data_IF_627057583029
#
_entry.id   IF_627057583029
#
_cell.length_a   1.000
_cell.length_b   1.000
_cell.length_c   1.000
_cell.angle_alpha   90.00
_cell.angle_beta   90.00
_cell.angle_gamma   90.00
#
_symmetry.space_group_name_H-M   'P 1'
#
loop_
_entity.id
_entity.type
_entity.pdbx_description
1 polymer ?
#
# COMPACT_ATOMS: atom_id res chain seq x y z
N UNK A 1 -28.15 -12.91 16.50
CA UNK A 1 -27.30 -12.31 16.32
C UNK A 1 -26.59 -11.65 14.78
N UNK A 2 -26.26 -10.55 14.39
CA UNK A 2 -25.86 -10.34 13.25
C UNK A 2 -23.79 -10.36 12.83
N UNK A 3 -23.88 -10.67 11.98
CA UNK A 3 -21.94 -10.39 11.91
C UNK A 3 -21.56 -9.95 11.01
N UNK A 4 -21.09 -8.81 10.47
CA UNK A 4 -20.14 -8.31 9.42
C UNK A 4 -18.74 -8.66 9.59
N UNK A 5 -18.13 -9.42 8.73
CA UNK A 5 -16.81 -9.15 8.42
C UNK A 5 -16.03 -7.55 7.66
N UNK A 6 -15.23 -7.79 8.89
CA UNK A 6 -14.26 -6.12 8.27
C UNK A 6 -12.36 -6.89 7.17
N UNK A 7 -12.44 -7.10 6.17
CA UNK A 7 -11.64 -7.77 5.59
C UNK A 7 -10.20 -6.15 5.60
N UNK A 8 -9.41 -6.53 5.62
CA UNK A 8 -8.33 -5.54 5.78
C UNK A 8 -7.31 -6.10 4.34
N UNK A 9 -7.04 -5.02 4.06
CA UNK A 9 -5.92 -5.04 2.57
C UNK A 9 -5.03 -4.42 2.65
N UNK A 10 -4.75 -3.19 1.50
CA UNK A 10 -4.10 -2.33 1.70
C UNK A 10 -3.96 -0.42 3.02
N UNK A 11 -4.35 -1.73 3.82
CA UNK A 11 -5.10 -0.36 4.81
C UNK A 11 -4.77 -0.80 6.71
N UNK A 12 -3.64 -1.04 6.62
CA UNK A 12 -3.05 -1.89 7.99
C UNK A 12 -3.18 -1.02 9.23
N UNK A 13 -3.94 0.01 9.26
CA UNK A 13 -4.26 0.60 10.33
C UNK A 13 -5.68 1.02 11.21
N UNK A 14 -5.86 1.51 12.31
CA UNK A 14 -6.94 2.02 13.21
C UNK A 14 -7.22 3.25 12.78
N UNK A 15 -6.31 3.94 13.08
CA UNK A 15 -6.36 6.02 12.80
C UNK A 15 -7.14 6.27 11.29
N UNK A 16 -8.11 6.70 11.11
CA UNK A 16 -8.56 7.55 9.93
C UNK A 16 -8.75 6.02 8.91
N UNK A 17 -9.66 5.44 9.41
CA UNK A 17 -10.04 3.99 9.41
C UNK A 17 -11.20 3.92 8.46
N UNK A 18 -11.85 4.67 7.57
CA UNK A 18 -13.65 4.50 7.15
C UNK A 18 -14.36 3.70 6.73
N UNK A 19 -12.91 2.73 6.00
CA UNK A 19 -14.11 1.14 5.83
C UNK A 19 -14.38 0.46 7.07
N UNK A 20 -13.76 0.52 8.28
CA UNK A 20 -13.95 0.02 9.90
C UNK A 20 -15.00 0.94 10.36
N UNK A 21 -14.56 2.10 10.31
CA UNK A 21 -16.30 3.11 11.19
C UNK A 21 -17.41 2.47 10.05
N UNK A 22 -17.30 2.10 8.92
CA UNK A 22 -18.51 1.69 8.03
C UNK A 22 -19.31 -0.01 8.60
N UNK A 23 -17.85 -0.90 8.79
CA UNK A 23 -18.06 -2.01 9.02
C UNK A 23 -19.30 -1.62 10.69
N UNK A 24 -18.72 -1.11 11.86
CA UNK A 24 -18.78 -0.40 13.13
C UNK A 24 -20.08 0.01 13.14
N UNK A 25 -20.67 0.44 12.33
CA UNK A 25 -21.65 1.33 11.95
C UNK A 25 -22.63 0.84 11.15
N UNK A 26 -22.60 -0.73 10.99
CA UNK A 26 -23.81 -1.32 9.94
C UNK A 26 -24.91 -1.82 9.87
N UNK A 27 -24.78 -1.84 12.09
CA UNK A 27 -25.97 -2.81 12.45
C UNK A 27 -25.87 -3.48 13.23
N UNK A 28 -24.81 -4.05 12.92
CA UNK A 28 -24.25 -5.42 13.13
C UNK A 28 -23.84 -6.07 14.77
N UNK A 29 -24.15 -6.99 15.32
CA UNK A 29 -23.52 -6.87 16.65
C UNK A 29 -22.30 -7.50 17.19
N UNK A 30 -21.43 -8.24 15.95
CA UNK A 30 -20.31 -8.89 16.16
C UNK A 30 -19.71 -8.26 14.90
N UNK A 31 -18.28 -8.37 14.92
CA UNK A 31 -17.14 -7.78 14.12
C UNK A 31 -16.34 -9.05 13.48
N UNK A 32 -15.77 -9.47 12.55
CA UNK A 32 -14.81 -10.46 12.49
C UNK A 32 -14.24 -9.74 11.49
N UNK A 33 -12.81 -9.30 12.35
CA UNK A 33 -11.93 -9.00 11.30
C UNK A 33 -10.42 -9.58 10.73
N UNK A 34 -10.42 -9.55 9.55
CA UNK A 34 -9.67 -10.51 8.96
C UNK A 34 -8.55 -10.17 7.92
N UNK A 35 -7.45 -10.17 7.56
CA UNK A 35 -6.59 -10.25 7.26
C UNK A 35 -5.82 -11.60 5.95
N UNK A 36 -6.30 -11.87 4.19
CA UNK A 36 -6.07 -12.88 4.12
C UNK A 36 -4.50 -12.11 3.50
N UNK A 37 -3.86 -13.62 3.66
CA UNK A 37 -2.05 -13.42 3.60
C UNK A 37 -1.93 -13.76 1.67
N UNK A 38 -1.05 -13.41 0.84
CA UNK A 38 -1.00 -14.01 -0.40
C UNK A 38 -0.16 -15.38 -0.30
N UNK A 39 -0.53 -16.09 -0.90
CA UNK A 39 0.11 -17.69 -0.87
C UNK A 39 2.20 -17.32 -1.14
N UNK A 40 2.41 -18.06 -0.20
CA UNK A 40 3.86 -17.90 -0.16
C UNK A 40 4.65 -17.95 -0.97
N UNK A 41 4.42 -19.34 -1.85
CA UNK A 41 4.71 -19.94 -2.77
C UNK A 41 4.45 -19.16 -4.38
N UNK A 42 2.75 -18.31 -4.32
CA UNK A 42 3.02 -17.73 -5.21
C UNK A 42 3.77 -17.24 -6.45
N UNK A 43 3.96 -17.31 -7.53
CA UNK A 43 5.20 -16.86 -8.54
C UNK A 43 4.59 -15.87 -9.71
N UNK A 44 5.14 -15.40 -9.99
CA UNK A 44 4.93 -14.13 -11.50
C UNK A 44 5.52 -15.54 -12.31
N UNK A 45 4.64 -14.74 -13.71
CA UNK A 45 5.07 -15.33 -15.00
C UNK A 45 6.62 -15.21 -15.42
N UNK A 46 7.10 -14.23 -14.68
CA UNK A 46 8.70 -14.35 -14.82
C UNK A 46 9.11 -15.35 -13.86
N UNK A 47 8.63 -15.73 -13.06
CA UNK A 47 9.43 -17.12 -12.42
C UNK A 47 10.49 -17.19 -11.22
N UNK A 48 9.75 -15.44 -10.41
CA UNK A 48 10.18 -15.32 -9.00
C UNK A 48 9.10 -15.08 -8.21
N UNK A 49 9.24 -15.53 -6.93
CA UNK A 49 8.19 -14.65 -5.88
C UNK A 49 7.63 -13.78 -6.21
N UNK A 50 5.80 -13.69 -5.90
CA UNK A 50 5.14 -12.29 -5.89
C UNK A 50 5.61 -11.26 -5.03
N UNK A 51 5.77 -12.22 -3.57
CA UNK A 51 5.93 -11.26 -2.28
C UNK A 51 7.23 -11.43 -1.94
N UNK A 52 8.28 -10.86 -2.44
CA UNK A 52 9.61 -10.74 -1.94
C UNK A 52 9.79 -10.83 -0.41
N UNK A 53 10.92 -11.29 0.16
CA UNK A 53 11.62 -11.42 1.54
C UNK A 53 11.20 -10.25 2.15
N UNK A 54 11.61 -8.91 1.83
CA UNK A 54 11.75 -7.82 2.70
C UNK A 54 10.31 -7.33 2.38
N UNK A 55 9.51 -7.51 1.76
CA UNK A 55 8.24 -6.95 1.89
C UNK A 55 7.30 -7.69 2.66
N UNK A 56 7.57 -9.58 2.45
CA UNK A 56 6.94 -10.03 3.44
C UNK A 56 7.87 -10.03 4.95
N UNK A 57 8.50 -9.46 5.11
CA UNK A 57 8.90 -8.89 7.02
C UNK A 57 8.26 -7.45 7.18
N UNK A 58 8.28 -6.69 6.31
CA UNK A 58 7.62 -5.63 6.50
C UNK A 58 6.32 -5.59 6.61
N UNK A 59 5.48 -6.16 5.89
CA UNK A 59 4.10 -6.74 6.35
C UNK A 59 3.61 -7.48 7.40
N UNK A 60 4.31 -8.33 7.85
CA UNK A 60 4.41 -9.18 9.21
C UNK A 60 4.74 -7.93 10.12
N UNK A 61 5.71 -7.08 10.30
CA UNK A 61 5.75 -6.23 11.26
C UNK A 61 4.51 -5.12 11.27
N UNK A 62 3.69 -4.42 10.37
CA UNK A 62 2.50 -3.87 10.10
C UNK A 62 1.43 -4.98 10.64
N UNK A 63 1.16 -6.21 10.79
CA UNK A 63 0.19 -7.07 11.07
C UNK A 63 0.39 -7.27 12.08
N UNK A 64 1.57 -7.48 12.87
CA UNK A 64 1.87 -7.80 14.76
C UNK A 64 1.58 -6.36 15.48
N UNK A 65 1.77 -5.19 14.79
CA UNK A 65 1.48 -3.90 15.63
C UNK A 65 0.02 -3.76 15.24
N UNK A 66 -0.66 -4.03 14.19
CA UNK A 66 -2.57 -3.93 14.06
C UNK A 66 -3.35 -5.05 14.74
N UNK A 67 -2.68 -6.37 15.17
CA UNK A 67 -3.22 -7.26 15.56
C UNK A 67 -2.96 -7.19 17.51
N UNK A 68 -1.68 -6.40 17.83
CA UNK A 68 -1.52 -6.11 19.21
C UNK A 68 -2.57 -4.85 19.89
N UNK A 69 -2.63 -3.45 18.56
CA UNK A 69 -3.82 -2.61 18.83
C UNK A 69 -5.44 -3.65 18.87
N UNK A 70 -5.36 -4.27 17.85
CA UNK A 70 -7.12 -5.17 17.87
C UNK A 70 -7.07 -5.83 18.97
N UNK A 71 -6.10 -6.66 19.83
CA UNK A 71 -6.49 -7.22 20.83
C UNK A 71 -7.08 -6.54 21.76
N UNK A 72 -6.04 -4.78 21.98
CA UNK A 72 -6.09 -4.15 22.95
C UNK A 72 -7.79 -3.71 23.43
N UNK A 73 -8.65 -3.27 21.70
CA UNK A 73 -9.59 -2.98 21.41
C UNK A 73 -10.70 -4.17 21.78
N UNK A 74 -10.51 -5.66 22.58
CA UNK A 74 -11.18 -6.52 22.67
C UNK A 74 -11.29 -7.24 21.64
N UNK A 75 -11.25 -7.24 20.40
CA UNK A 75 -11.57 -8.10 19.19
C UNK A 75 -9.88 -8.35 18.46
N UNK A 76 -9.92 -9.73 18.58
CA UNK A 76 -8.08 -9.96 17.98
C UNK A 76 -8.77 -10.16 16.25
N UNK A 77 -7.50 -9.45 15.18
CA UNK A 77 -7.66 -9.87 14.34
C UNK A 77 -7.20 -11.07 13.49
N UNK A 78 -7.96 -11.75 12.67
CA UNK A 78 -7.99 -13.36 12.40
C UNK A 78 -7.14 -12.77 10.95
N UNK A 79 -5.57 -13.83 10.69
CA UNK A 79 -4.84 -13.41 9.50
C UNK A 79 -5.08 -14.93 8.86
N UNK A 80 -5.68 -15.38 7.74
CA UNK A 80 -5.54 -16.36 7.28
C UNK A 80 -4.65 -16.53 5.97
N UNK A 81 -4.29 -17.68 5.72
CA UNK A 81 -3.39 -18.21 4.81
C UNK A 81 -3.80 -18.49 3.39
N UNK A 82 -5.41 -18.65 3.25
CA UNK A 82 -5.94 -18.86 2.19
C UNK A 82 -6.47 -17.53 1.42
N UNK A 83 -6.22 -17.80 0.15
CA UNK A 83 -6.89 -16.40 -0.30
C UNK A 83 -8.69 -16.15 -0.06
N UNK A 84 -8.84 -15.07 -0.19
CA UNK A 84 -10.06 -14.00 0.24
C UNK A 84 -11.53 -14.72 -0.64
N UNK A 85 -11.18 -15.10 -1.76
CA UNK A 85 -12.00 -16.01 -2.34
C UNK A 85 -12.13 -17.62 -1.71
N UNK A 86 -11.41 -17.97 -1.07
CA UNK A 86 -11.76 -19.25 -0.52
C UNK A 86 -11.90 -18.91 1.54
N UNK A 87 -11.12 -18.27 1.87
CA UNK A 87 -11.41 -17.91 3.37
C UNK A 87 -12.68 -17.23 3.87
N UNK A 88 -12.87 -15.98 2.79
CA UNK A 88 -14.45 -15.09 3.58
C UNK A 88 -15.27 -15.91 3.38
N UNK A 89 -15.68 -16.67 2.28
CA UNK A 89 -17.24 -17.10 2.71
C UNK A 89 -17.13 -18.40 3.46
N UNK A 90 -15.93 -19.28 3.76
CA UNK A 90 -16.23 -20.20 4.40
C UNK A 90 -16.59 -19.20 6.12
N UNK A 91 -15.67 -18.35 6.57
CA UNK A 91 -15.62 -17.56 7.80
C UNK A 91 -16.92 -17.00 7.77
N UNK A 92 -17.40 -16.33 6.76
CA UNK A 92 -18.60 -16.00 6.52
C UNK A 92 -19.93 -17.19 6.93
N UNK A 93 -19.62 -18.12 6.27
CA UNK A 93 -20.78 -19.11 6.59
C UNK A 93 -20.70 -19.85 7.74
N UNK A 94 -19.94 -19.44 8.72
CA UNK A 94 -19.38 -20.47 9.84
C UNK A 94 -19.97 -19.30 10.54
N UNK A 95 -20.11 -18.09 11.00
CA UNK A 95 -20.47 -16.62 11.83
C UNK A 95 -21.81 -16.13 10.91
N UNK A 96 -22.56 -16.87 10.17
CA UNK A 96 -23.72 -16.84 9.59
C UNK A 96 -23.61 -15.07 9.31
N UNK A 97 -22.82 -14.99 9.03
CA UNK A 97 -22.50 -13.08 8.19
C UNK A 97 -22.93 -13.22 6.77
N UNK A 98 -22.97 -12.40 5.71
CA UNK A 98 -23.56 -11.79 4.76
C UNK A 98 -22.89 -10.91 4.25
N UNK A 99 -22.06 -10.28 4.61
CA UNK A 99 -21.88 -8.61 4.54
C UNK A 99 -20.27 -8.80 4.78
N UNK A 100 -19.33 -8.10 3.81
CA UNK A 100 -17.91 -8.01 3.97
C UNK A 100 -18.26 -6.73 3.96
N UNK A 101 -16.94 -5.39 4.56
CA UNK A 101 -16.69 -4.31 4.05
C UNK A 101 -15.29 -4.40 3.90
N UNK A 102 -14.48 -3.51 3.14
CA UNK A 102 -13.23 -3.51 2.74
C UNK A 102 -12.82 -2.45 2.28
N UNK A 103 -11.71 -2.35 1.92
CA UNK A 103 -11.17 -0.93 1.24
C UNK A 103 -11.42 -1.14 -0.13
N UNK A 104 -11.81 -0.05 -0.90
CA UNK A 104 -12.25 -0.21 -2.40
C UNK A 104 -10.82 0.51 -3.16
N UNK A 105 -10.54 -0.63 -3.95
CA UNK A 105 -9.27 -0.89 -4.52
C UNK A 105 -9.84 -0.81 -5.91
N UNK A 106 -8.93 0.17 -7.05
CA UNK A 106 -9.73 0.04 -8.77
C UNK A 106 -8.31 -0.76 -9.12
N UNK A 107 -7.55 -1.30 -8.84
CA UNK A 107 -6.47 -2.23 -9.78
C UNK A 107 -7.14 -3.70 -10.10
N UNK A 108 -6.92 -4.14 -11.55
CA UNK A 108 -7.77 -5.40 -11.94
C UNK A 108 -7.82 -5.97 -10.98
N UNK A 109 -6.88 -7.14 -10.44
CA UNK A 109 -6.64 -7.73 -9.59
C UNK A 109 -7.41 -7.82 -8.33
N UNK A 110 -7.69 -6.69 -7.16
CA UNK A 110 -7.96 -6.64 -6.28
C UNK A 110 -9.65 -6.42 -7.02
N UNK A 111 -9.96 -6.16 -8.26
CA UNK A 111 -11.12 -6.24 -8.25
C UNK A 111 -12.42 -7.28 -8.73
N UNK A 112 -11.37 -8.11 -9.44
CA UNK A 112 -11.05 -9.55 -9.60
C UNK A 112 -11.80 -10.15 -8.02
N UNK A 113 -10.90 -10.07 -7.13
CA UNK A 113 -10.85 -10.78 -5.59
C UNK A 113 -12.11 -10.14 -5.55
N UNK A 114 -12.78 -9.18 -5.44
CA UNK A 114 -13.85 -8.55 -4.73
C UNK A 114 -15.35 -8.88 -5.67
N UNK A 115 -15.21 -9.34 -6.61
CA UNK A 115 -15.96 -9.75 -7.79
C UNK A 115 -16.64 -11.47 -7.58
N UNK A 116 -14.73 -11.93 -7.37
CA UNK A 116 -15.75 -13.55 -6.95
C UNK A 116 -16.04 -13.41 -5.45
N UNK A 117 -15.74 -12.36 -4.57
CA UNK A 117 -16.69 -12.81 -3.34
C UNK A 117 -18.19 -12.00 -3.71
N UNK A 118 -18.55 -12.01 -4.42
CA UNK A 118 -20.09 -11.29 -4.81
C UNK A 118 -20.46 -12.24 -5.55
N UNK A 119 -19.75 -12.98 -6.50
CA UNK A 119 -20.33 -14.51 -7.09
C UNK A 119 -20.69 -15.46 -6.19
N UNK A 120 -19.76 -15.68 -4.82
CA UNK A 120 -19.67 -16.53 -3.74
C UNK A 120 -21.12 -16.06 -2.99
N UNK A 121 -21.85 -14.86 -3.51
CA UNK A 121 -22.93 -15.17 -2.57
C UNK A 121 -23.43 -13.55 -1.77
N UNK A 122 -22.15 -13.34 -1.39
CA UNK A 122 -21.33 -12.17 -0.32
C UNK A 122 -21.69 -10.70 -1.06
N UNK A 123 -22.88 -10.02 0.11
CA UNK A 123 -22.76 -8.49 -0.46
C UNK A 123 -21.73 -7.88 0.63
N UNK A 124 -20.31 -7.40 -0.49
CA UNK A 124 -19.31 -6.56 -0.65
C UNK A 124 -19.48 -5.07 -0.82
N UNK A 125 -19.28 -4.64 0.92
CA UNK A 125 -19.34 -3.48 0.38
C UNK A 125 -17.76 -2.27 0.38
N UNK A 126 -17.18 -2.06 -0.70
CA UNK A 126 -16.12 -1.14 -0.63
C UNK A 126 -16.10 0.16 -0.08
N UNK A 127 -14.98 0.60 0.55
CA UNK A 127 -14.97 2.02 0.89
C UNK A 127 -13.85 2.40 0.29
N UNK A 128 -13.96 3.86 -1.03
CA UNK A 128 -12.93 4.58 -1.65
C UNK A 128 -12.16 5.28 -0.20
N UNK A 129 -11.08 5.07 0.55
CA UNK A 129 -10.13 5.72 1.59
C UNK A 129 -8.87 6.00 1.65
N UNK A 130 -8.01 5.33 0.52
CA UNK A 130 -6.46 5.44 0.15
C UNK A 130 -6.13 6.69 0.08
N UNK A 131 -6.89 7.84 -0.67
CA UNK A 131 -6.62 9.12 -1.43
C UNK A 131 -6.76 9.88 -0.25
N UNK A 132 -6.13 10.84 -0.18
CA UNK A 132 -6.21 12.53 0.01
C UNK A 132 -8.15 13.16 -0.27
N UNK A 133 -8.05 12.93 -1.36
CA UNK A 133 -8.96 13.74 -2.19
C UNK A 133 -10.00 12.29 -2.75
N UNK A 134 -11.06 12.43 -2.47
CA UNK A 134 -12.29 10.74 -2.77
C UNK A 134 -12.48 11.48 -4.19
N UNK A 135 -13.16 10.21 -5.13
CA UNK A 135 -13.46 10.93 -6.35
C UNK A 135 -14.60 11.62 -6.59
N UNK A 136 -15.31 11.22 -5.68
CA UNK A 136 -16.51 11.75 -5.48
C UNK A 136 -16.50 13.38 -5.44
N UNK A 137 -14.93 13.72 -4.83
CA UNK A 137 -14.93 14.95 -5.29
C UNK A 137 -14.37 16.08 -6.00
N UNK A 138 -14.24 15.71 -6.92
CA UNK A 138 -13.55 15.57 -7.94
C UNK A 138 -14.51 16.90 -8.82
N UNK A 139 -13.73 17.69 -9.30
CA UNK A 139 -14.82 19.03 -10.40
C UNK A 139 -14.93 18.40 -11.74
N UNK A 140 -14.86 16.82 -11.82
CA UNK A 140 -15.29 16.32 -12.94
C UNK A 140 -15.28 14.70 -12.63
N UNK A 141 -16.21 14.39 -13.74
CA UNK A 141 -16.64 12.80 -13.40
C UNK A 141 -14.81 12.24 -13.86
N UNK A 142 -14.76 10.70 -13.64
CA UNK A 142 -13.45 10.24 -13.59
C UNK A 142 -13.27 9.96 -14.74
N UNK A 143 -13.72 9.44 -15.82
CA UNK A 143 -13.88 9.30 -17.49
C UNK A 143 -14.00 10.69 -17.94
N UNK A 144 -13.58 11.51 -17.32
CA UNK A 144 -12.82 13.05 -17.65
C UNK A 144 -11.56 13.08 -17.08
N UNK A 145 -11.04 12.56 -16.68
CA UNK A 145 -9.92 12.64 -15.65
C UNK A 145 -8.59 13.39 -16.59
N UNK A 146 -7.90 14.91 -16.49
CA UNK A 146 -6.98 15.65 -16.93
C UNK A 146 -6.29 13.87 -17.58
N UNK A 147 -5.53 14.10 -18.50
CA UNK A 147 -4.45 12.94 -19.15
C UNK A 147 -3.18 13.44 -18.80
N UNK A 148 -2.99 14.59 -17.79
CA UNK A 148 -2.02 15.53 -17.48
C UNK A 148 -1.77 16.09 -16.42
N UNK A 149 -1.09 15.73 -15.42
CA UNK A 149 -1.16 16.01 -14.06
C UNK A 149 -1.16 17.20 -13.47
N UNK A 150 0.05 18.32 -14.03
CA UNK A 150 -0.15 19.61 -14.24
C UNK A 150 -1.65 20.43 -14.13
N UNK A 151 -2.02 19.88 -15.49
CA UNK A 151 -3.79 19.98 -15.44
C UNK A 151 -4.81 19.71 -14.09
N UNK A 152 -4.47 18.45 -13.97
CA UNK A 152 -5.07 17.91 -12.97
C UNK A 152 -5.05 18.83 -11.90
N UNK A 153 -3.97 18.89 -11.01
CA UNK A 153 -3.53 19.83 -10.03
C UNK A 153 -3.84 21.10 -10.23
N UNK A 154 -3.90 21.97 -11.59
CA UNK A 154 -4.55 23.39 -11.66
C UNK A 154 -5.94 23.13 -11.05
N UNK A 155 -6.74 21.95 -11.67
CA UNK A 155 -7.98 22.39 -11.57
C UNK A 155 -8.76 21.85 -10.10
N UNK A 156 -7.71 21.45 -9.55
CA UNK A 156 -8.10 20.96 -8.26
C UNK A 156 -8.21 22.18 -6.84
N UNK A 157 -6.43 22.47 -7.51
CA UNK A 157 -6.78 23.99 -6.76
C UNK A 157 -7.19 25.09 -7.30
N UNK A 158 -7.91 25.50 -8.14
CA UNK A 158 -9.08 26.33 -8.71
C UNK A 158 -10.08 26.15 -7.85
N UNK A 159 -10.31 24.86 -7.73
CA UNK A 159 -12.03 24.12 -7.26
C UNK A 159 -11.73 24.06 -5.91
N UNK A 160 -10.44 24.63 -5.00
CA UNK A 160 -10.22 24.94 -3.98
C UNK A 160 -10.99 23.73 -2.84
N UNK A 161 -10.79 22.48 -3.69
CA UNK A 161 -11.13 20.58 -2.93
C UNK A 161 -9.90 20.91 -1.32
N UNK A 162 -10.42 20.71 -0.22
CA UNK A 162 -9.76 20.05 0.41
C UNK A 162 -9.85 18.82 0.97
N UNK A 163 -9.08 18.22 1.51
CA UNK A 163 -9.20 16.51 2.52
C UNK A 163 -9.76 16.68 3.28
N UNK A 164 -10.82 15.95 3.68
CA UNK A 164 -11.62 15.76 4.88
C UNK A 164 -10.72 15.54 6.03
N UNK A 165 -11.03 15.90 7.49
CA UNK A 165 -10.23 15.44 8.37
C UNK A 165 -10.41 13.96 8.60
N UNK A 166 -9.12 13.89 9.36
CA UNK A 166 -8.86 12.04 9.69
C UNK A 166 -10.25 11.76 10.97
N UNK A 167 -10.38 10.69 10.45
CA UNK A 167 -11.08 10.59 11.51
C UNK A 167 -10.36 9.83 13.07
N UNK A 168 -11.35 9.97 14.25
CA UNK A 168 -9.97 9.53 15.25
C UNK A 168 -10.24 7.91 15.60
N UNK A 169 -9.10 7.26 16.24
CA UNK A 169 -9.33 6.20 16.65
C UNK A 169 -10.58 5.42 17.51
N UNK A 170 -10.83 4.34 16.54
CA UNK A 170 -12.07 3.62 17.47
C UNK A 170 -11.74 3.27 18.95
N UNK A 171 -12.48 4.26 20.40
CA UNK A 171 -12.46 3.07 21.25
C UNK A 171 -13.19 2.15 21.76
N UNK A 172 -13.62 1.73 20.70
CA UNK A 172 -14.52 0.32 21.37
C UNK A 172 -14.32 -0.50 19.79
N UNK A 173 -14.18 -1.79 19.96
CA UNK A 173 -14.57 -2.60 18.79
C UNK A 173 -16.24 -3.39 18.82
N UNK A 174 -16.87 -3.55 18.28
CA UNK A 174 -18.05 -4.65 18.34
C UNK A 174 -17.53 -5.98 18.70
N UNK A 175 -17.94 -7.27 19.58
CA UNK A 175 -17.10 -8.35 20.03
C UNK A 175 -17.21 -8.91 18.79
N UNK A 176 -16.16 -10.11 19.00
CA UNK A 176 -15.75 -11.03 17.85
C UNK A 176 -16.79 -11.92 18.32
N UNK A 177 -17.59 -12.57 16.93
CA UNK A 177 -17.93 -14.07 17.09
C UNK A 177 -17.25 -15.08 17.01
N UNK A 178 -17.99 -16.55 17.58
CA UNK A 178 -16.85 -17.22 17.86
C UNK A 178 -17.08 -18.08 16.62
N UNK A 179 -15.84 -18.51 16.07
CA UNK A 179 -15.42 -19.48 14.89
C UNK A 179 -15.14 -20.75 15.28
N UNK A 180 -15.47 -21.75 14.62
CA UNK A 180 -15.50 -23.28 14.82
C UNK A 180 -14.16 -23.41 14.01
N UNK A 181 -13.39 -23.97 15.04
CA UNK A 181 -11.98 -24.75 15.13
C UNK A 181 -11.71 -25.76 13.94
N UNK A 182 -12.51 -26.18 13.22
CA UNK A 182 -12.82 -26.70 11.89
C UNK A 182 -12.22 -25.53 10.48
N UNK A 183 -13.34 -24.72 10.92
CA UNK A 183 -13.04 -23.55 9.63
C UNK A 183 -11.92 -23.06 9.76
N UNK A 184 -11.30 -22.64 11.14
CA UNK A 184 -10.39 -21.93 11.61
C UNK A 184 -8.70 -22.45 10.60
N UNK A 185 -8.80 -23.55 10.90
CA UNK A 185 -7.90 -24.93 10.04
C UNK A 185 -7.87 -24.88 8.75
N UNK A 186 -9.34 -25.16 8.48
CA UNK A 186 -9.24 -24.98 6.56
C UNK A 186 -9.18 -23.69 5.93
N UNK A 187 -9.48 -22.66 6.58
CA UNK A 187 -8.28 -21.42 6.08
C UNK A 187 -7.40 -20.84 6.72
N UNK A 188 -6.55 -22.01 7.38
CA UNK A 188 -5.05 -21.59 7.55
C UNK A 188 -4.72 -20.46 8.54
N UNK A 189 -6.04 -20.26 9.18
CA UNK A 189 -5.78 -19.29 10.56
C UNK A 189 -5.38 -19.50 12.39
N UNK A 190 -4.74 -18.86 12.19
CA UNK A 190 -3.98 -19.11 13.78
C UNK A 190 -4.57 -18.22 14.77
N UNK A 191 -5.39 -18.03 16.07
CA UNK A 191 -5.43 -17.46 16.62
C UNK A 191 -4.17 -16.58 17.70
N UNK A 192 -3.86 -15.87 17.22
CA UNK A 192 -2.68 -14.81 18.12
C UNK A 192 -1.46 -14.77 17.30
N UNK A 193 -0.66 -14.02 18.33
CA UNK A 193 0.77 -13.66 17.91
C UNK A 193 1.29 -14.91 17.29
N UNK A 194 1.44 -15.62 17.25
CA UNK A 194 2.58 -17.04 16.95
C UNK A 194 2.30 -17.41 15.75
N UNK A 195 0.79 -16.73 14.93
CA UNK A 195 0.83 -16.85 13.42
C UNK A 195 1.74 -15.93 12.72
N UNK A 196 2.24 -15.08 12.90
CA UNK A 196 2.72 -14.21 12.32
C UNK A 196 4.49 -14.87 12.09
N UNK A 197 5.14 -15.55 11.53
CA UNK A 197 6.13 -16.20 11.42
C UNK A 197 6.83 -15.00 10.81
N UNK A 198 7.82 -14.60 11.76
CA UNK A 198 8.94 -13.37 11.45
C UNK A 198 9.88 -13.87 10.64
N UNK A 199 9.76 -13.57 9.48
CA UNK A 199 10.57 -13.57 8.04
C UNK A 199 11.92 -12.89 8.57
N UNK A 200 12.93 -13.18 8.65
CA UNK A 200 14.27 -12.65 9.43
C UNK A 200 14.78 -11.74 7.98
N UNK A 201 14.71 -10.39 8.69
CA UNK A 201 15.12 -9.23 7.11
C UNK A 201 16.09 -10.09 6.47
N UNK A 202 16.89 -9.73 5.42
CA UNK A 202 18.11 -10.56 4.72
C UNK A 202 18.92 -9.91 5.95
N UNK A 203 20.09 -10.44 5.83
CA UNK A 203 21.20 -10.25 6.51
C UNK A 203 21.81 -8.97 5.54
N UNK A 204 22.45 -7.92 6.31
CA UNK A 204 22.66 -6.53 5.94
C UNK A 204 21.31 -5.58 5.20
N UNK A 205 20.28 -5.85 5.60
CA UNK A 205 19.21 -4.85 5.08
C UNK A 205 18.97 -3.43 5.74
N UNK A 206 19.94 -3.38 7.18
CA UNK A 206 19.71 -2.26 7.76
C UNK A 206 20.96 -1.08 7.27
N UNK A 207 22.28 -1.49 7.66
CA UNK A 207 23.31 -0.87 8.22
C UNK A 207 23.76 0.50 6.91
N UNK A 208 23.13 0.30 5.61
CA UNK A 208 23.34 0.81 4.49
C UNK A 208 21.77 1.18 4.20
N UNK A 209 20.55 1.00 4.01
CA UNK A 209 19.83 1.07 3.71
C UNK A 209 19.09 3.12 3.85
N UNK A 210 18.89 3.33 3.15
CA UNK A 210 17.83 4.67 2.81
C UNK A 210 16.36 4.56 3.49
N UNK A 211 15.78 3.55 4.06
CA UNK A 211 14.79 3.01 4.42
C UNK A 211 14.78 1.75 5.47
N UNK A 212 15.58 1.82 6.74
CA UNK A 212 16.10 0.51 7.61
C UNK A 212 14.69 0.07 8.21
N UNK A 213 13.91 -0.92 7.71
CA UNK A 213 12.66 -1.30 7.98
C UNK A 213 12.86 -2.21 9.03
N UNK A 214 14.00 -2.83 9.12
CA UNK A 214 14.19 -3.69 10.54
C UNK A 214 13.98 -3.29 11.59
N UNK A 215 14.89 -1.82 12.04
CA UNK A 215 14.86 -1.23 13.36
C UNK A 215 12.87 -0.57 13.40
N UNK A 216 12.77 -0.59 15.35
CA UNK A 216 11.62 -0.24 15.64
C UNK A 216 11.13 1.28 15.11
N UNK A 217 12.19 1.98 14.96
CA UNK A 217 11.79 3.13 14.30
C UNK A 217 11.22 3.61 12.75
N UNK A 218 11.67 2.59 12.14
CA UNK A 218 11.01 2.52 10.34
C UNK A 218 10.76 0.74 10.27
N UNK A 219 9.92 0.36 11.06
CA UNK A 219 9.31 -1.22 11.00
C UNK A 219 7.65 -0.74 10.29
N UNK A 220 7.18 -1.83 10.41
CA UNK A 220 6.08 -1.87 9.44
C UNK A 220 4.39 -1.36 10.18
N UNK A 221 4.50 -0.95 11.18
CA UNK A 221 3.21 -0.45 12.27
C UNK A 221 3.18 0.73 12.09
N UNK A 222 2.34 0.70 12.75
CA UNK A 222 1.03 2.40 12.37
C UNK A 222 1.94 2.95 13.64
N UNK A 223 2.29 2.92 14.72
CA UNK A 223 2.97 3.38 15.54
C UNK A 223 4.13 3.76 15.00
N UNK A 224 4.90 3.03 14.00
CA UNK A 224 6.26 3.77 13.56
C UNK A 224 5.91 4.67 12.72
N UNK A 225 5.08 4.50 12.08
CA UNK A 225 4.67 5.50 10.92
C UNK A 225 3.90 6.19 11.59
N UNK A 226 3.48 6.41 12.76
CA UNK A 226 3.00 7.51 13.07
C UNK A 226 4.25 8.66 14.03
N UNK A 227 4.70 7.55 14.64
CA UNK A 227 6.19 8.42 14.93
C UNK A 227 7.19 9.22 14.28
N UNK A 228 7.00 8.61 12.71
CA UNK A 228 8.07 8.95 12.37
C UNK A 228 7.47 10.46 11.70
N UNK A 229 6.27 10.37 11.53
CA UNK A 229 5.36 11.39 11.18
C UNK A 229 5.84 12.47 11.93
N UNK A 230 5.59 12.25 12.98
CA UNK A 230 5.84 13.12 14.26
C UNK A 230 7.09 13.59 14.58
N UNK A 231 8.19 12.99 14.31
CA UNK A 231 9.60 13.12 14.14
C UNK A 231 10.06 14.07 12.95
N UNK A 232 9.61 13.42 11.63
CA UNK A 232 9.50 14.07 10.87
C UNK A 232 8.96 15.51 10.55
N UNK A 233 8.02 16.34 11.24
CA UNK A 233 7.10 17.27 11.19
C UNK A 233 8.38 18.05 12.64
N UNK A 234 8.47 17.69 13.41
CA UNK A 234 9.29 18.26 14.87
C UNK A 234 10.69 18.39 14.32
N UNK A 235 11.16 18.18 13.62
CA UNK A 235 12.64 18.22 12.92
C UNK A 235 12.75 19.27 11.61
N UNK A 236 11.40 19.95 11.37
CA UNK A 236 11.47 20.96 10.82
C UNK A 236 11.57 20.46 9.23
N UNK A 237 11.41 19.40 8.73
CA UNK A 237 12.09 18.72 7.35
C UNK A 237 11.02 18.43 5.95
N UNK A 238 9.74 19.21 6.38
CA UNK A 238 8.67 19.61 5.28
C UNK A 238 9.56 21.29 4.45
N UNK A 239 9.73 21.67 5.43
CA UNK A 239 10.55 22.96 4.85
C UNK A 239 12.06 22.85 3.53
N UNK A 240 12.81 21.94 3.89
CA UNK A 240 13.69 21.28 3.29
C UNK A 240 13.10 20.32 1.87
N UNK A 241 12.20 19.82 2.21
CA UNK A 241 11.52 19.07 1.15
C UNK A 241 11.77 18.75 -0.74
N UNK A 242 11.28 20.66 -0.62
CA UNK A 242 11.80 20.27 -2.44
C UNK A 242 12.79 20.09 -2.81
N UNK A 243 14.06 20.90 -1.87
CA UNK A 243 15.33 20.78 -2.51
C UNK A 243 16.08 19.39 -2.00
N UNK A 244 15.53 18.71 -0.82
CA UNK A 244 16.34 17.22 -1.04
C UNK A 244 15.62 15.90 -1.76
N UNK A 245 14.65 16.31 -2.09
CA UNK A 245 13.79 14.95 -2.45
C UNK A 245 13.75 14.24 -3.48
N UNK A 246 14.75 15.16 -3.87
CA UNK A 246 16.06 14.05 -5.37
C UNK A 246 16.98 13.09 -5.04
N UNK A 247 17.29 13.50 -3.79
CA UNK A 247 18.29 12.34 -3.39
C UNK A 247 18.25 11.20 -3.30
N UNK A 248 19.81 10.68 -3.75
CA UNK A 248 19.62 9.11 -3.63
C UNK A 248 19.82 8.25 -2.78
N UNK A 249 20.55 8.42 -1.87
CA UNK A 249 21.01 7.52 -0.75
C UNK A 249 20.82 8.70 0.83
N UNK A 250 20.48 8.29 2.01
CA UNK A 250 20.14 8.84 3.04
C UNK A 250 19.13 8.69 4.13
N UNK A 251 18.90 8.92 5.59
CA UNK A 251 17.53 9.05 6.06
C UNK A 251 16.48 10.18 5.64
N UNK A 252 17.15 11.75 5.44
CA UNK A 252 16.10 12.72 5.64
C UNK A 252 16.22 13.35 4.00
N UNK A 253 16.43 12.62 3.09
CA UNK A 253 16.96 13.51 1.82
C UNK A 253 15.09 13.68 1.15
N UNK A 254 13.97 12.61 1.82
CA UNK A 254 12.48 12.74 1.46
C UNK A 254 11.83 12.34 2.46
N UNK A 255 10.65 12.42 2.76
CA UNK A 255 9.85 12.05 3.89
C UNK A 255 9.70 10.53 4.33
N UNK A 256 10.21 9.77 3.47
CA UNK A 256 9.59 8.22 4.06
C UNK A 256 8.62 7.75 4.12
N UNK A 257 7.55 8.28 3.75
CA UNK A 257 6.35 7.76 3.81
C UNK A 257 5.85 6.87 3.07
N UNK A 258 6.72 6.57 1.78
CA UNK A 258 6.06 5.33 0.83
C UNK A 258 5.43 4.34 1.91
N UNK A 259 6.32 3.32 2.59
CA UNK A 259 6.56 2.18 3.04
C UNK A 259 5.00 2.11 3.32
N UNK A 260 4.24 2.72 4.32
CA UNK A 260 3.78 3.00 5.50
C UNK A 260 2.43 3.74 4.60
N UNK A 261 2.58 4.50 3.63
CA UNK A 261 1.32 4.66 2.66
C UNK A 261 0.72 3.12 2.06
N UNK A 262 2.39 2.41 1.49
CA UNK A 262 1.70 1.29 0.71
C UNK A 262 1.22 0.18 1.36
N UNK A 263 1.33 0.22 2.45
CA UNK A 263 0.57 -0.78 3.35
C UNK A 263 -0.54 -0.23 4.10
N UNK A 264 -0.52 1.08 3.72
CA UNK A 264 -2.11 1.66 4.67
C UNK A 264 -1.52 1.67 6.15
N UNK A 265 -0.27 1.74 6.86
CA UNK A 265 -0.60 1.76 8.14
C UNK A 265 0.05 2.98 8.37
N UNK A 266 0.01 4.36 7.45
CA UNK A 266 -0.32 5.84 7.41
C UNK A 266 -0.99 6.42 6.65
N UNK A 267 -2.01 7.13 6.90
CA UNK A 267 -3.31 8.01 6.03
C UNK A 267 -2.39 8.82 5.59
N UNK A 268 -2.94 9.21 4.29
CA UNK A 268 -2.53 10.30 3.12
C UNK A 268 -3.48 11.55 3.86
N UNK A 269 -4.85 11.54 4.38
CA UNK A 269 -5.72 12.94 5.19
C UNK A 269 -4.53 12.96 6.54
N UNK A 270 -4.13 11.69 7.01
CA UNK A 270 -3.49 12.18 8.34
C UNK A 270 -2.44 13.33 8.59
N UNK A 271 -1.26 12.81 7.24
CA UNK A 271 -0.19 13.56 6.77
C UNK A 271 -0.75 14.97 6.57
N UNK A 272 -1.53 15.17 6.17
CA UNK A 272 -2.21 16.49 5.49
C UNK A 272 -2.73 17.49 6.43
N UNK A 273 -3.32 16.86 7.38
CA UNK A 273 -3.59 17.49 8.21
C UNK A 273 -2.73 17.88 9.94
N UNK A 274 -1.62 17.09 9.64
CA UNK A 274 -0.38 17.31 10.67
C UNK A 274 0.48 18.81 9.84
N UNK A 275 0.51 18.57 8.74
CA UNK A 275 1.11 19.29 7.55
C UNK A 275 0.64 20.95 7.57
N UNK A 276 -0.38 20.95 7.40
CA UNK A 276 -0.84 21.97 7.66
C UNK A 276 -1.30 22.64 9.59
N UNK A 277 -1.23 21.81 10.50
CA UNK A 277 -0.88 22.35 11.56
C UNK A 277 0.49 22.62 11.70
N UNK A 278 1.35 22.28 11.22
CA UNK A 278 2.73 22.63 10.80
C UNK A 278 3.02 23.56 10.41
N UNK A 279 2.09 23.91 8.77
CA UNK A 279 2.16 25.10 8.31
C UNK A 279 1.79 26.19 9.45
N UNK A 280 0.96 26.49 10.26
CA UNK A 280 0.11 27.06 10.77
C UNK A 280 0.93 27.67 12.05
N UNK A 281 1.79 27.05 12.46
CA UNK A 281 2.48 27.13 14.03
C UNK A 281 4.05 27.73 13.20
N UNK A 282 4.67 27.32 11.82
CA UNK A 282 5.85 27.48 11.86
C UNK A 282 5.89 28.19 10.54
N UNK A 283 4.91 28.52 9.33
CA UNK A 283 4.76 29.06 8.13
C UNK A 283 4.97 28.04 6.94
N UNK A 284 4.37 28.36 6.31
CA UNK A 284 4.32 27.82 4.82
C UNK A 284 5.38 27.76 3.82
N UNK A 285 5.94 27.35 3.26
CA UNK A 285 6.90 27.99 2.40
C UNK A 285 6.73 26.59 0.65
N UNK A 286 7.83 26.96 -0.07
CA UNK A 286 7.72 25.90 -1.03
C UNK A 286 7.95 24.58 -0.77
N UNK A 287 8.91 23.89 0.01
CA UNK A 287 8.95 22.70 0.98
C UNK A 287 7.56 21.81 1.25
N UNK A 288 6.91 22.55 2.33
CA UNK A 288 5.48 22.66 2.42
C UNK A 288 4.61 22.25 1.48
N UNK A 289 4.62 23.04 0.26
CA UNK A 289 3.45 23.15 -0.95
C UNK A 289 4.25 20.94 -1.23
N UNK A 290 5.19 20.97 -1.57
CA UNK A 290 5.94 19.97 -2.69
C UNK A 290 5.34 19.02 -2.09
N UNK A 291 5.61 18.72 -0.77
CA UNK A 291 4.99 17.61 0.07
C UNK A 291 3.72 17.67 -0.15
N UNK A 292 2.84 17.78 -0.03
CA UNK A 292 1.02 18.04 -0.37
C UNK A 292 1.34 17.81 -2.43
N UNK A 293 1.96 18.28 -3.06
CA UNK A 293 2.32 18.03 -4.30
C UNK A 293 2.08 16.74 -4.70
N UNK A 294 2.85 16.14 -4.07
CA UNK A 294 3.48 14.47 -4.13
C UNK A 294 2.32 13.50 -3.41
N UNK A 295 1.71 13.90 -2.87
CA UNK A 295 0.39 13.50 -2.11
C UNK A 295 -0.93 13.29 -3.41
N UNK A 296 -0.47 14.50 -4.34
CA UNK A 296 -1.37 14.85 -4.91
C UNK A 296 -1.35 14.07 -6.00
N UNK A 297 -0.31 13.65 -6.88
CA UNK A 297 0.60 13.05 -7.66
C UNK A 297 0.10 11.33 -7.40
N UNK A 298 0.16 10.91 -5.87
CA UNK A 298 -0.31 9.41 -5.54
C UNK A 298 -1.80 9.51 -5.77
N UNK A 299 -2.67 10.44 -5.62
CA UNK A 299 -4.37 10.50 -5.59
C UNK A 299 -4.58 10.18 -7.19
N UNK A 300 -3.70 11.33 -8.35
CA UNK A 300 -3.37 10.83 -9.41
C UNK A 300 -3.46 9.70 -10.00
N UNK A 301 -2.49 8.70 -9.57
CA UNK A 301 -2.78 7.43 -9.66
C UNK A 301 -3.52 6.66 -9.82
N UNK A 302 -4.24 6.96 -8.42
CA UNK A 302 -5.70 6.35 -7.94
C UNK A 302 -6.65 6.45 -8.82
N UNK A 303 -6.79 7.41 -9.62
CA UNK A 303 -7.81 8.16 -10.26
C UNK A 303 -7.30 7.77 -11.70
N UNK A 304 -6.24 7.44 -12.26
CA UNK A 304 -6.20 7.07 -13.53
C UNK A 304 -6.02 4.99 -13.63
N UNK A 305 -6.40 4.51 -12.32
CA UNK A 305 -6.85 3.51 -12.46
C UNK A 305 -7.93 2.93 -12.63
N UNK A 306 -9.01 4.60 -12.24
CA UNK A 306 -10.43 4.38 -11.87
C UNK A 306 -10.74 4.34 -13.77
N UNK A 307 -10.07 5.27 -14.17
CA UNK A 307 -10.11 5.52 -15.23
C UNK A 307 -10.27 4.18 -16.64
N UNK A 308 -9.03 3.86 -16.56
CA UNK A 308 -8.32 2.92 -17.00
C UNK A 308 -8.09 1.84 -17.00
N UNK A 309 -8.20 1.49 -15.76
CA UNK A 309 -8.66 -0.15 -15.15
C UNK A 309 -7.62 -0.81 -15.96
N UNK A 310 -8.12 -2.22 -15.95
CA UNK A 310 -7.13 -3.17 -17.16
C UNK A 310 -6.42 -2.98 -18.29
N UNK A 311 -6.59 -1.77 -18.71
CA UNK A 311 -5.90 -1.20 -20.06
C UNK A 311 -4.18 -0.29 -19.74
N UNK A 312 -4.34 0.10 -18.42
CA UNK A 312 -3.40 0.33 -17.97
C UNK A 312 -1.96 -1.17 -18.31
N UNK A 313 -2.89 -2.10 -17.79
CA UNK A 313 -1.60 -3.39 -17.80
C UNK A 313 -1.02 -4.27 -18.91
N UNK A 314 -1.80 -3.52 -20.03
CA UNK A 314 -1.49 -4.28 -20.93
C UNK A 314 -0.09 -4.16 -21.75
N UNK A 315 0.50 -5.05 -22.35
CA UNK A 315 1.61 -4.54 -22.25
C UNK A 315 2.38 -3.99 -23.56
N UNK A 316 1.38 -2.97 -24.83
CA UNK A 316 1.52 -1.93 -24.45
C UNK A 316 1.06 -0.74 -24.14
N UNK A 317 0.46 -1.18 -22.92
CA UNK A 317 -0.16 0.00 -21.93
C UNK A 317 -1.58 0.53 -22.30
N UNK A 318 -1.34 2.17 -22.78
CA UNK A 318 -2.07 2.50 -23.46
C UNK A 318 -1.64 3.30 -24.91
N UNK A 319 -0.33 2.84 -25.50
CA UNK A 319 0.07 3.39 -26.79
C UNK A 319 -0.16 2.32 -27.35
N UNK A 320 -0.22 2.60 -28.75
CA UNK A 320 -0.77 2.23 -30.11
C UNK A 320 0.95 1.31 -30.61
N UNK A 321 1.85 1.31 -30.33
CA UNK A 321 2.63 0.87 -30.66
C UNK A 321 2.68 -0.52 -30.20
N UNK A 322 3.47 -1.45 -30.98
CA UNK A 322 4.22 -2.67 -30.66
C UNK A 322 4.73 -2.70 -29.39
N UNK A 323 4.37 -4.09 -28.34
CA UNK A 323 5.29 -3.86 -26.88
C UNK A 323 6.31 -4.45 -27.24
N UNK A 324 7.52 -4.00 -26.46
CA UNK A 324 8.69 -4.56 -26.54
C UNK A 324 8.90 -6.01 -26.32
N UNK A 325 9.73 -7.05 -26.91
CA UNK A 325 9.63 -8.18 -27.06
C UNK A 325 9.96 -8.20 -25.27
N UNK A 326 9.97 -9.27 -24.24
CA UNK A 326 10.97 -9.79 -23.30
C UNK A 326 12.17 -10.07 -23.45
N UNK A 327 13.15 -9.58 -23.02
CA UNK A 327 14.41 -10.02 -23.18
C UNK A 327 15.14 -10.66 -21.89
N UNK A 328 14.92 -11.96 -21.39
CA UNK A 328 15.21 -12.80 -20.28
C UNK A 328 16.41 -12.64 -19.87
N UNK A 329 17.38 -12.75 -20.90
CA UNK A 329 19.25 -12.73 -20.28
C UNK A 329 19.62 -11.01 -19.78
N UNK A 330 19.10 -10.13 -20.00
CA UNK A 330 18.95 -8.56 -20.24
C UNK A 330 17.90 -8.35 -19.06
N UNK A 331 17.18 -8.94 -18.96
CA UNK A 331 16.33 -8.85 -17.28
C UNK A 331 16.96 -9.17 -16.40
N UNK A 332 17.69 -10.78 -16.51
CA UNK A 332 18.11 -11.13 -15.31
C UNK A 332 19.85 -10.63 -15.39
N UNK A 333 20.64 -9.68 -15.95
CA UNK A 333 21.66 -9.19 -15.69
C UNK A 333 21.01 -7.76 -14.71
N UNK A 334 19.95 -7.15 -15.32
CA UNK A 334 19.32 -6.20 -14.97
C UNK A 334 19.05 -6.07 -13.09
N UNK A 335 18.41 -7.89 -12.75
CA UNK A 335 17.64 -8.07 -11.64
C UNK A 335 18.81 -8.32 -11.01
N UNK A 336 20.26 -8.32 -11.27
CA UNK A 336 21.25 -8.76 -10.48
C UNK A 336 21.91 -7.83 -10.21
N UNK A 337 22.29 -6.59 -10.82
CA UNK A 337 22.65 -5.42 -10.77
C UNK A 337 24.66 -5.65 -11.45
N UNK A 338 24.52 -6.70 -12.80
CA UNK A 338 25.43 -6.87 -13.70
C UNK A 338 25.19 -6.52 -15.24
N UNK A 339 24.60 -4.86 -15.30
CA UNK A 339 24.51 -4.66 -16.65
C UNK A 339 25.47 -4.38 -17.03
N UNK A 340 26.32 -3.66 -16.40
CA UNK A 340 27.58 -2.83 -16.56
C UNK A 340 27.43 -1.31 -17.23
N UNK A 341 26.33 -1.23 -16.51
CA UNK A 341 26.30 0.65 -16.13
C UNK A 341 26.79 0.71 -14.60
N UNK A 342 27.15 1.42 -13.92
CA UNK A 342 27.69 1.45 -12.90
C UNK A 342 26.14 2.04 -11.39
N UNK A 343 25.79 2.97 -12.41
CA UNK A 343 24.63 3.30 -11.74
C UNK A 343 23.38 2.71 -11.30
N UNK A 344 23.48 1.78 -12.48
CA UNK A 344 22.47 1.02 -12.66
C UNK A 344 22.11 -0.35 -11.54
N UNK A 345 22.92 -0.94 -11.80
CA UNK A 345 23.57 -1.61 -11.36
C UNK A 345 23.99 -1.34 -9.77
N UNK A 346 24.56 -0.58 -9.41
CA UNK A 346 24.43 -0.06 -7.79
C UNK A 346 23.10 0.28 -7.47
N UNK A 347 22.29 0.69 -7.78
CA UNK A 347 20.58 0.66 -7.45
C UNK A 347 20.13 -0.72 -7.67
N UNK A 348 20.02 -1.37 -8.77
CA UNK A 348 19.49 -2.86 -8.49
C UNK A 348 19.90 -3.85 -7.19
N UNK A 349 21.54 -3.40 -6.85
CA UNK A 349 21.92 -4.05 -5.30
C UNK A 349 21.54 -3.46 -4.23
N UNK A 350 21.32 -2.43 -4.69
CA UNK A 350 20.77 -1.65 -3.10
C UNK A 350 19.17 -2.37 -2.92
N UNK A 351 18.59 -2.22 -4.06
CA UNK A 351 17.19 -2.75 -4.13
C UNK A 351 17.37 -4.09 -3.51
N UNK A 352 17.89 -4.92 -3.69
CA UNK A 352 18.05 -6.25 -3.51
C UNK A 352 18.55 -6.35 -1.93
N UNK A 353 19.45 -5.55 -1.94
CA UNK A 353 20.30 -5.85 -0.64
C UNK A 353 19.03 -5.53 0.75
N UNK A 354 17.91 -4.21 0.11
CA UNK A 354 17.80 -3.39 0.95
C UNK A 354 16.14 -3.33 1.14
N UNK A 355 15.59 -4.03 0.14
CA UNK A 355 14.06 -3.65 -0.23
C UNK A 355 13.47 -2.24 -0.66
N UNK A 356 14.13 -1.50 -0.77
CA UNK A 356 14.44 0.24 -0.70
C UNK A 356 14.76 0.70 -2.05
N UNK A 357 14.53 1.61 -2.79
CA UNK A 357 15.23 2.84 -3.63
C UNK A 357 14.28 4.56 -3.69
N UNK A 358 15.80 5.10 -3.81
CA UNK A 358 14.92 6.25 -3.86
C UNK A 358 14.29 6.44 -5.13
N UNK A 359 13.26 7.36 -5.08
CA UNK A 359 12.23 7.31 -6.44
C UNK A 359 13.24 7.94 -7.94
N UNK A 360 13.98 8.94 -7.93
CA UNK A 360 14.91 8.93 -8.60
C UNK A 360 15.63 7.85 -9.58
N UNK A 361 16.14 6.73 -8.13
CA UNK A 361 17.26 5.92 -9.20
C UNK A 361 15.70 4.63 -9.60
N UNK A 362 14.95 4.36 -8.93
CA UNK A 362 13.65 4.18 -10.00
C UNK A 362 13.38 4.50 -10.95
N UNK A 363 13.56 5.62 -11.24
CA UNK A 363 13.26 6.06 -12.77
C UNK A 363 14.46 5.81 -13.73
N UNK A 364 15.56 6.08 -13.22
CA UNK A 364 16.61 5.53 -13.66
C UNK A 364 16.61 4.21 -14.94
N UNK A 365 16.58 3.29 -13.15
CA UNK A 365 16.88 1.75 -13.79
C UNK A 365 15.49 1.31 -14.62
N UNK A 366 14.09 1.31 -14.35
CA UNK A 366 13.52 1.52 -14.80
C UNK A 366 13.36 1.52 -16.62
N UNK A 367 13.85 3.01 -17.01
CA UNK A 367 14.23 3.53 -18.02
C UNK A 367 15.19 3.01 -18.93
N UNK A 368 16.69 2.43 -17.85
CA UNK A 368 17.44 1.70 -18.69
C UNK A 368 16.52 0.34 -19.05
N UNK A 369 16.09 -0.66 -18.33
CA UNK A 369 15.01 -1.81 -18.94
C UNK A 369 14.10 -1.73 -19.63
N UNK A 370 13.53 -0.46 -20.13
CA UNK A 370 12.49 -0.37 -21.19
C UNK A 370 13.58 -0.01 -22.46
N UNK A 371 14.48 1.26 -22.86
CA UNK A 371 14.79 1.68 -23.56
C UNK A 371 16.05 1.51 -23.83
N UNK A 372 17.20 0.74 -22.84
CA UNK A 372 18.34 0.28 -23.52
C UNK A 372 18.44 -0.90 -23.56
N UNK A 373 17.55 -1.67 -22.73
CA UNK A 373 17.68 -3.47 -22.70
C UNK A 373 16.50 -3.70 -23.69
N UNK A 374 15.45 -2.83 -23.96
CA UNK A 374 14.28 -2.89 -24.64
C UNK A 374 13.35 -3.97 -23.88
N UNK A 375 13.08 -4.19 -23.22
CA UNK A 375 12.77 -5.30 -22.05
C UNK A 375 11.32 -5.18 -21.80
N UNK A 376 10.37 -6.08 -21.15
CA UNK A 376 9.31 -5.62 -21.19
C UNK A 376 8.73 -5.05 -19.81
N UNK A 377 8.30 -4.27 -19.46
CA UNK A 377 8.20 -2.72 -18.26
C UNK A 377 7.39 -3.67 -17.40
N UNK A 378 6.69 -4.91 -18.10
CA UNK A 378 5.73 -5.70 -16.97
C UNK A 378 6.33 -6.42 -16.04
N UNK A 379 7.96 -7.48 -16.59
CA UNK A 379 8.90 -7.80 -15.87
C UNK A 379 9.17 -6.56 -14.74
N UNK A 380 9.65 -5.43 -15.30
CA UNK A 380 10.07 -4.76 -14.22
C UNK A 380 9.30 -4.16 -13.65
N UNK A 381 8.30 -4.26 -13.49
CA UNK A 381 6.91 -3.89 -12.43
C UNK A 381 7.19 -4.70 -11.19
N UNK A 382 6.66 -6.10 -12.18
CA UNK A 382 6.52 -7.42 -11.35
C UNK A 382 7.63 -7.68 -10.47
N UNK A 383 9.06 -7.60 -10.55
CA UNK A 383 10.21 -7.32 -9.98
C UNK A 383 10.30 -6.16 -8.73
N UNK A 384 9.90 -4.94 -9.38
CA UNK A 384 9.88 -4.51 -8.30
C UNK A 384 8.66 -4.57 -6.84
N UNK A 385 7.60 -5.09 -7.60
CA UNK A 385 6.54 -5.75 -7.04
C UNK A 385 6.92 -6.56 -5.80
N UNK A 386 8.24 -7.64 -6.01
CA UNK A 386 8.43 -8.36 -5.41
C UNK A 386 9.65 -8.11 -4.91
N UNK A 387 10.27 -6.69 -4.58
CA UNK A 387 11.17 -6.48 -3.81
C UNK A 387 10.89 -5.41 -3.30
N UNK A 388 10.28 -4.34 -3.38
CA UNK A 388 9.84 -3.17 -3.13
C UNK A 388 9.24 -3.25 -1.30
N UNK A 389 9.65 -2.56 -0.24
CA UNK A 389 8.71 -2.77 1.00
C UNK A 389 7.45 -1.77 0.71
N UNK A 390 7.62 -0.64 0.31
CA UNK A 390 6.91 0.62 -0.34
C UNK A 390 5.73 -0.03 -1.53
N UNK A 391 6.29 -0.59 -2.04
CA UNK A 391 5.29 -1.37 -3.28
C UNK A 391 3.65 -0.69 -3.21
N UNK A 392 3.16 0.26 -3.95
CA UNK A 392 1.69 0.45 -4.43
C UNK A 392 1.25 0.10 -5.84
N UNK A 393 0.33 -0.65 -5.92
CA UNK A 393 -0.12 -1.12 -7.21
C UNK A 393 -0.75 0.46 -8.00
N UNK A 394 -0.74 1.35 -7.78
CA UNK A 394 -1.20 2.53 -8.08
C UNK A 394 -0.04 3.53 -8.36
N UNK A 395 1.38 3.05 -7.91
CA UNK A 395 2.30 4.09 -7.91
C UNK A 395 3.89 3.33 -8.54
N UNK A 396 3.21 2.34 -8.37
CA UNK A 396 5.09 1.18 -9.24
C UNK A 396 4.79 1.44 -10.99
#
# INVERSE_FOLDING_TARGET
>A
MSTVLFWFRNDLRLHDQPALRAALTSGATHLLPVVCLPAPDERTPWGFARVGAHRRAFTAAALRGLQGQMKALGNPLLICQAPPATALPQLAQAVGATTVVCEDIAAPYEQAEVAALRAAGLQVRTVWHSSLLPPVSMPWPVDQLPGVFTTFRQKVERAGITPAAPLPLPTKLLPPPEVPVPVLQAVGAEQGAASIQQPTPPQGSDARSSFPYGTPACDGSETAALAHLAQYLARKLPHSYKDTRNGLTGLDYSSKFSPWLATGALSPRQIYADLKTFENEHGANDGTYWLWFELLWRDYFRLLHLQYGAALYRARGLSELPPAPHNPRGFDRWCRGDTGQPLVDAAMRELAATGYLSNRLRQVVASYLIYDLRGDWRAGAAWFESQLVDYDVYSN
#
